data_IF_748462348615
#
_entry.id   IF_748462348615
#
_cell.length_a   1.000
_cell.length_b   1.000
_cell.length_c   1.000
_cell.angle_alpha   90.00
_cell.angle_beta   90.00
_cell.angle_gamma   90.00
#
_symmetry.space_group_name_H-M   'P 1'
#
loop_
_entity.id
_entity.type
_entity.pdbx_description
1 polymer ?
#
# COMPACT_ATOMS: atom_id res chain seq x y z
N UNK A 1 -3.98 2.20 -26.97
CA UNK A 1 -4.91 3.00 -25.64
C UNK A 1 -5.08 1.56 -24.87
N UNK A 2 -5.82 1.47 -23.57
CA UNK A 2 -6.64 0.38 -22.84
C UNK A 2 -7.87 0.11 -23.81
N UNK A 3 -8.26 -1.08 -23.52
CA UNK A 3 -9.60 -1.54 -23.80
C UNK A 3 -10.16 -2.08 -22.87
N UNK A 4 -11.24 -1.53 -22.41
CA UNK A 4 -12.31 -2.17 -21.13
C UNK A 4 -13.39 -2.68 -21.56
N UNK A 5 -13.73 -3.69 -21.93
CA UNK A 5 -15.39 -4.58 -22.07
C UNK A 5 -15.77 -5.60 -21.45
N UNK A 6 -16.56 -5.07 -20.59
CA UNK A 6 -17.09 -6.08 -19.77
C UNK A 6 -17.88 -7.19 -20.19
N UNK A 7 -18.60 -6.98 -21.26
CA UNK A 7 -19.78 -8.03 -22.22
C UNK A 7 -18.50 -9.13 -23.07
N UNK A 8 -18.74 -10.38 -23.30
CA UNK A 8 -17.61 -10.74 -23.62
C UNK A 8 -18.09 -10.83 -25.04
N UNK A 9 -18.77 -10.90 -25.76
CA UNK A 9 -19.22 -11.17 -26.73
C UNK A 9 -19.55 -9.88 -27.88
N UNK A 10 -19.34 -8.62 -27.37
CA UNK A 10 -18.72 -7.30 -27.96
C UNK A 10 -17.45 -7.01 -27.80
N UNK A 11 -16.63 -7.71 -26.79
CA UNK A 11 -15.41 -7.80 -26.99
C UNK A 11 -14.78 -8.55 -27.80
N UNK A 12 -15.22 -9.88 -28.48
CA UNK A 12 -14.51 -10.42 -29.30
C UNK A 12 -14.96 -9.51 -30.62
N UNK A 13 -16.30 -9.00 -31.00
CA UNK A 13 -16.41 -8.45 -32.12
C UNK A 13 -15.55 -7.60 -32.45
N UNK A 14 -15.01 -6.22 -31.60
CA UNK A 14 -14.85 -5.73 -31.26
C UNK A 14 -12.93 -5.60 -31.23
N UNK A 15 -12.94 -7.19 -30.96
CA UNK A 15 -10.92 -7.07 -30.99
C UNK A 15 -10.81 -7.17 -32.75
N UNK A 16 -12.15 -8.47 -33.18
CA UNK A 16 -11.70 -8.32 -34.52
C UNK A 16 -12.12 -7.43 -35.78
N UNK A 17 -12.54 -6.76 -34.95
CA UNK A 17 -12.43 -5.11 -36.08
C UNK A 17 -11.67 -3.71 -35.69
N UNK A 18 -10.72 -4.01 -34.40
CA UNK A 18 -9.60 -3.28 -34.56
C UNK A 18 -8.41 -4.01 -34.72
N UNK A 19 -8.24 -5.44 -35.73
CA UNK A 19 -7.61 -6.36 -36.23
C UNK A 19 -6.72 -6.17 -34.70
N UNK A 20 -6.63 -6.63 -33.45
CA UNK A 20 -5.64 -6.22 -32.46
C UNK A 20 -5.11 -7.71 -32.65
N UNK A 21 -3.54 -7.74 -32.50
CA UNK A 21 -2.90 -9.05 -32.76
C UNK A 21 -2.86 -9.38 -30.98
N UNK A 22 -2.59 -11.01 -30.49
CA UNK A 22 -2.76 -11.71 -29.64
C UNK A 22 -2.00 -10.83 -28.53
N UNK A 23 -0.33 -10.86 -28.47
CA UNK A 23 -0.01 -9.16 -27.83
C UNK A 23 -0.51 -8.76 -27.22
N UNK A 24 -1.73 -7.71 -28.15
CA UNK A 24 -2.16 -6.78 -27.68
C UNK A 24 -3.93 -7.23 -26.72
N UNK A 25 -4.25 -7.90 -27.51
CA UNK A 25 -5.34 -8.55 -26.63
C UNK A 25 -5.01 -8.76 -24.76
N UNK A 26 -3.54 -9.82 -25.30
CA UNK A 26 -3.23 -9.67 -23.45
C UNK A 26 -3.15 -9.10 -22.46
N UNK A 27 -2.54 -7.53 -23.22
CA UNK A 27 -1.67 -6.38 -22.49
C UNK A 27 -2.30 -5.37 -22.17
N UNK A 28 -3.31 -5.18 -23.84
CA UNK A 28 -4.51 -3.94 -23.39
C UNK A 28 -5.51 -4.85 -23.33
N UNK A 29 -6.25 -5.46 -23.39
CA UNK A 29 -7.91 -5.89 -23.29
C UNK A 29 -8.30 -6.43 -22.07
N UNK A 30 -9.20 -5.88 -21.27
CA UNK A 30 -9.76 -6.39 -19.98
C UNK A 30 -11.44 -6.29 -19.80
N UNK A 31 -11.83 -7.31 -19.17
CA UNK A 31 -13.20 -7.49 -18.82
C UNK A 31 -13.53 -6.08 -18.04
N UNK A 32 -12.92 -6.57 -17.03
CA UNK A 32 -13.29 -5.18 -15.87
C UNK A 32 -12.11 -4.99 -15.03
N UNK A 33 -11.56 -3.61 -14.76
CA UNK A 33 -9.98 -3.10 -14.28
C UNK A 33 -10.42 -2.07 -13.23
N UNK A 34 -9.55 -2.87 -12.07
CA UNK A 34 -9.22 -1.67 -10.64
C UNK A 34 -8.17 -1.20 -11.17
N UNK A 35 -7.16 -1.60 -11.78
CA UNK A 35 -5.52 -0.93 -11.46
C UNK A 35 -4.93 -0.95 -12.79
N UNK A 36 -4.46 0.72 -13.81
CA UNK A 36 -4.09 0.19 -15.00
C UNK A 36 -2.59 -0.43 -14.89
N UNK A 37 -2.14 -0.96 -15.86
CA UNK A 37 -0.84 -1.18 -16.00
C UNK A 37 0.37 -0.18 -15.82
N UNK A 38 -0.01 0.66 -16.69
CA UNK A 38 1.01 2.04 -16.77
C UNK A 38 -0.40 2.81 -17.18
N UNK A 39 -0.18 4.66 -17.42
CA UNK A 39 -0.33 5.67 -17.80
C UNK A 39 -1.06 5.43 -19.10
N UNK A 40 -2.17 5.38 -19.22
CA UNK A 40 -2.63 5.79 -20.93
C UNK A 40 -4.35 5.70 -21.48
N UNK A 41 -4.38 6.06 -22.47
CA UNK A 41 -5.64 6.23 -22.77
C UNK A 41 -6.61 4.94 -23.11
N UNK A 42 -7.66 5.59 -22.49
CA UNK A 42 -8.54 4.59 -22.44
C UNK A 42 -10.10 4.39 -23.26
N UNK A 43 -9.95 2.96 -23.80
CA UNK A 43 -11.50 2.86 -24.93
C UNK A 43 -12.43 2.21 -23.73
N UNK A 44 -13.78 2.56 -23.79
CA UNK A 44 -14.40 1.64 -22.76
C UNK A 44 -15.99 1.27 -23.82
N UNK A 45 -15.90 -0.17 -23.89
CA UNK A 45 -16.78 -0.52 -24.31
C UNK A 45 -18.32 -0.63 -23.32
N UNK A 46 -19.69 -0.29 -23.94
CA UNK A 46 -20.86 -0.55 -22.83
C UNK A 46 -21.80 -0.52 -23.45
N UNK A 47 -22.60 -1.44 -23.19
CA UNK A 47 -24.06 -1.53 -24.03
C UNK A 47 -24.93 -0.06 -22.54
N UNK A 48 -24.59 -0.03 -21.75
CA UNK A 48 -25.36 0.95 -20.75
C UNK A 48 -24.63 1.84 -20.00
N UNK A 49 -24.64 3.17 -20.78
CA UNK A 49 -23.85 4.29 -19.66
C UNK A 49 -23.69 4.34 -18.21
N UNK A 50 -24.57 3.54 -17.15
CA UNK A 50 -24.40 3.12 -15.97
C UNK A 50 -23.36 2.11 -15.26
N UNK A 51 -22.39 1.65 -16.57
CA UNK A 51 -21.37 0.33 -16.39
C UNK A 51 -20.33 1.04 -15.43
N UNK A 52 -19.90 -0.16 -14.27
CA UNK A 52 -19.33 0.47 -13.66
C UNK A 52 -17.63 1.01 -14.42
N UNK A 53 -17.75 0.35 -15.20
CA UNK A 53 -16.01 0.29 -15.39
C UNK A 53 -15.90 1.75 -16.27
N UNK A 54 -16.89 2.13 -17.26
CA UNK A 54 -17.09 3.53 -17.35
C UNK A 54 -16.64 4.56 -16.07
N UNK A 55 -17.48 4.43 -15.25
CA UNK A 55 -17.58 5.25 -14.05
C UNK A 55 -16.14 5.22 -12.83
N UNK A 56 -15.27 3.52 -13.27
CA UNK A 56 -13.80 3.75 -12.82
C UNK A 56 -12.72 4.41 -13.61
N UNK A 57 -12.98 4.31 -15.11
CA UNK A 57 -11.99 4.81 -16.20
C UNK A 57 -12.17 6.45 -15.83
N UNK A 58 -13.65 6.86 -15.91
CA UNK A 58 -13.66 8.48 -15.39
C UNK A 58 -12.97 9.34 -14.41
N UNK A 59 -12.99 8.18 -13.48
CA UNK A 59 -12.09 8.66 -12.12
C UNK A 59 -10.88 8.59 -11.92
N UNK A 60 -10.42 7.41 -12.51
CA UNK A 60 -9.26 7.47 -12.94
C UNK A 60 -8.46 8.65 -13.86
N UNK A 61 -9.16 9.13 -15.27
CA UNK A 61 -8.64 9.84 -15.85
C UNK A 61 -8.92 11.60 -15.09
N UNK A 62 -9.65 11.98 -14.50
CA UNK A 62 -9.80 13.07 -12.88
C UNK A 62 -8.62 13.10 -12.27
N UNK A 63 -8.21 11.89 -11.52
CA UNK A 63 -7.00 11.46 -11.45
C UNK A 63 -5.65 11.83 -11.25
N UNK A 64 -5.76 11.76 -12.59
CA UNK A 64 -4.44 11.88 -13.72
C UNK A 64 -4.45 13.00 -14.57
N UNK A 65 -5.40 14.30 -14.85
CA UNK A 65 -5.81 14.68 -15.38
C UNK A 65 -5.03 15.99 -16.08
N UNK A 66 -3.77 16.08 -15.20
CA UNK A 66 -2.44 16.79 -15.98
C UNK A 66 -1.81 16.24 -17.04
N UNK A 67 -1.97 14.63 -17.25
CA UNK A 67 -1.51 13.88 -18.49
C UNK A 67 -2.11 14.13 -19.89
N UNK A 68 -3.27 14.86 -20.05
CA UNK A 68 -4.54 15.19 -20.63
C UNK A 68 -4.84 13.78 -21.27
N UNK A 69 -5.26 12.91 -20.69
CA UNK A 69 -5.24 11.67 -21.16
C UNK A 69 -7.02 11.47 -21.91
N UNK A 70 -6.80 11.20 -23.08
CA UNK A 70 -8.31 10.65 -23.52
C UNK A 70 -9.04 9.55 -23.61
N UNK A 71 -10.20 9.66 -23.33
CA UNK A 71 -11.57 9.02 -23.01
C UNK A 71 -12.25 8.32 -24.59
N UNK A 72 -12.60 7.08 -25.01
CA UNK A 72 -13.29 6.95 -25.93
C UNK A 72 -14.42 5.87 -25.42
N UNK A 73 -16.02 6.28 -25.65
CA UNK A 73 -16.78 5.42 -25.39
C UNK A 73 -17.67 5.47 -26.32
N UNK A 74 -17.44 3.45 -26.57
CA UNK A 74 -18.22 2.75 -27.60
C UNK A 74 -19.49 2.51 -27.16
N UNK A 75 -20.40 2.30 -28.03
CA UNK A 75 -21.66 1.77 -28.11
C UNK A 75 -22.09 0.93 -29.29
N UNK A 76 -23.08 -0.13 -29.22
CA UNK A 76 -23.17 -0.04 -30.67
C UNK A 76 -24.44 0.62 -31.28
N UNK A 77 -25.23 1.62 -30.85
CA UNK A 77 -25.95 2.83 -31.39
C UNK A 77 -26.11 3.26 -30.00
N UNK A 78 -25.92 4.41 -30.39
CA UNK A 78 -26.34 6.38 -29.72
C UNK A 78 -27.43 6.51 -29.58
N UNK A 79 -27.82 7.12 -28.64
CA UNK A 79 -29.55 7.89 -28.94
C UNK A 79 -28.99 9.06 -28.03
N UNK A 80 -29.58 10.31 -27.79
CA UNK A 80 -29.72 11.65 -27.53
C UNK A 80 -29.46 11.34 -26.00
N UNK A 81 -30.65 10.77 -25.92
CA UNK A 81 -30.16 10.10 -23.91
C UNK A 81 -29.45 9.51 -23.51
N UNK A 82 -29.18 8.68 -24.38
CA UNK A 82 -27.72 8.26 -24.49
C UNK A 82 -26.67 9.14 -23.89
N UNK A 83 -26.05 10.23 -24.92
CA UNK A 83 -25.15 11.24 -24.62
C UNK A 83 -25.62 12.09 -23.37
N UNK A 84 -26.71 12.37 -23.03
CA UNK A 84 -27.41 13.23 -22.14
C UNK A 84 -26.66 12.45 -21.06
N UNK A 85 -26.68 11.10 -20.53
CA UNK A 85 -26.71 10.20 -19.47
C UNK A 85 -25.11 10.35 -18.97
N UNK A 86 -24.14 10.10 -20.21
CA UNK A 86 -22.73 10.25 -20.22
C UNK A 86 -22.21 11.21 -19.81
N UNK A 87 -22.71 12.00 -20.29
CA UNK A 87 -22.79 13.88 -19.84
C UNK A 87 -22.76 14.00 -18.14
N UNK A 88 -24.04 13.48 -17.89
CA UNK A 88 -24.37 13.59 -16.27
C UNK A 88 -23.05 12.44 -15.41
N UNK A 89 -22.87 11.68 -16.13
CA UNK A 89 -21.83 10.23 -15.63
C UNK A 89 -20.67 11.13 -15.35
N UNK A 90 -20.10 11.97 -16.26
CA UNK A 90 -19.17 12.69 -16.07
C UNK A 90 -19.32 13.83 -15.41
N UNK A 91 -20.03 14.58 -15.08
CA UNK A 91 -20.44 15.51 -14.23
C UNK A 91 -20.34 15.49 -12.44
N UNK A 92 -21.22 14.19 -12.74
CA UNK A 92 -21.51 13.42 -11.50
C UNK A 92 -19.68 12.92 -10.67
N UNK A 93 -18.94 12.37 -11.27
CA UNK A 93 -17.66 11.52 -10.93
C UNK A 93 -16.70 13.31 -10.61
N UNK A 94 -16.71 13.64 -11.54
CA UNK A 94 -16.17 15.21 -11.18
C UNK A 94 -16.58 16.58 -10.51
N UNK A 95 -18.02 16.58 -9.98
CA UNK A 95 -18.82 17.20 -8.89
C UNK A 95 -18.30 16.28 -7.53
N UNK A 96 -18.04 15.10 -7.69
CA UNK A 96 -17.79 13.95 -6.66
C UNK A 96 -16.68 13.98 -6.16
N UNK A 97 -15.05 14.71 -6.85
CA UNK A 97 -13.90 15.20 -6.83
C UNK A 97 -13.76 16.45 -5.95
N UNK A 98 -14.77 17.04 -6.48
CA UNK A 98 -14.65 18.59 -5.87
C UNK A 98 -15.75 18.65 -4.42
N UNK A 99 -16.76 17.54 -4.36
CA UNK A 99 -17.16 17.55 -2.79
C UNK A 99 -16.45 17.00 -1.45
N UNK A 100 -15.62 15.93 -2.21
CA UNK A 100 -14.56 15.38 -1.47
C UNK A 100 -13.42 16.19 -0.81
N UNK A 101 -13.12 17.19 -2.09
CA UNK A 101 -12.30 17.70 -1.79
C UNK A 101 -12.11 18.93 -0.79
N UNK A 102 -13.93 19.74 -0.75
CA UNK A 102 -14.16 21.09 -0.26
C UNK A 102 -14.32 20.21 1.06
N UNK A 103 -15.12 18.84 1.56
CA UNK A 103 -15.24 18.10 2.70
C UNK A 103 -13.91 18.26 2.91
N UNK A 104 -13.05 17.81 2.54
CA UNK A 104 -11.04 17.75 3.14
C UNK A 104 -10.74 19.27 3.82
N UNK A 105 -10.90 19.97 2.80
CA UNK A 105 -10.50 21.48 3.31
C UNK A 105 -11.42 22.12 4.33
N UNK A 106 -12.71 21.23 4.32
CA UNK A 106 -13.13 22.41 6.03
C UNK A 106 -12.97 21.36 6.89
N UNK A 107 -12.79 19.99 6.83
CA UNK A 107 -11.70 19.75 7.94
C UNK A 107 -10.37 20.17 8.37
N UNK A 108 -9.85 20.54 7.48
CA UNK A 108 -8.33 21.29 7.68
C UNK A 108 -8.09 22.67 8.38
N UNK A 109 -9.70 23.24 7.40
CA UNK A 109 -9.09 25.30 8.13
C UNK A 109 -9.77 24.73 9.50
N UNK A 110 -10.63 23.61 10.25
CA UNK A 110 -10.15 24.11 11.43
C UNK A 110 -9.27 23.44 12.42
N UNK A 111 -8.26 23.31 11.88
CA UNK A 111 -6.84 22.95 12.38
C UNK A 111 -6.20 24.50 13.52
N UNK A 112 -5.22 24.31 14.26
CA UNK A 112 -4.45 25.14 14.26
C UNK A 112 -3.86 25.55 13.11
N UNK A 113 -3.42 27.10 13.51
CA UNK A 113 -2.61 27.65 12.19
C UNK A 113 -1.10 26.96 12.41
N UNK A 114 -0.35 26.47 11.66
CA UNK A 114 1.32 25.90 11.78
C UNK A 114 0.84 25.12 10.25
N UNK A 115 2.32 24.69 10.16
CA UNK A 115 3.02 24.33 9.19
C UNK A 115 1.79 22.47 8.30
N UNK A 116 1.08 22.23 9.31
CA UNK A 116 0.18 20.92 8.82
C UNK A 116 -0.68 21.64 8.35
N UNK A 117 -1.39 22.35 8.67
CA UNK A 117 -2.45 23.07 8.20
C UNK A 117 -2.26 24.06 6.53
N UNK A 118 -0.69 24.58 6.81
CA UNK A 118 -0.85 25.67 5.52
C UNK A 118 -0.39 23.93 4.25
N UNK A 119 -0.04 23.34 4.82
CA UNK A 119 0.82 22.48 3.58
C UNK A 119 -0.66 21.59 2.66
N UNK A 120 -1.23 21.52 3.87
CA UNK A 120 -1.97 20.36 3.22
C UNK A 120 -3.28 21.12 2.81
N UNK A 121 -3.72 22.79 3.17
CA UNK A 121 -4.79 23.60 2.64
C UNK A 121 -4.08 23.82 0.76
N UNK A 122 -2.80 23.76 1.25
CA UNK A 122 -2.19 24.19 -0.34
C UNK A 122 -2.36 23.32 -1.44
N UNK A 123 -1.93 21.99 -1.28
CA UNK A 123 -2.43 20.61 -1.33
C UNK A 123 -3.80 20.55 -2.06
N UNK A 124 -4.97 20.37 -1.15
CA UNK A 124 -6.08 20.61 -1.67
C UNK A 124 -6.63 22.01 -2.54
N UNK A 125 -5.80 23.39 -2.23
CA UNK A 125 -6.40 23.78 -3.03
C UNK A 125 -5.93 23.84 -4.77
N UNK A 126 -4.62 22.87 -4.93
CA UNK A 126 -4.78 23.06 -6.38
C UNK A 126 -4.98 21.67 -6.86
N UNK A 127 -5.94 20.51 -5.78
CA UNK A 127 -6.73 19.76 -6.54
C UNK A 127 -8.44 20.41 -6.75
N UNK A 128 -8.28 21.67 -6.47
CA UNK A 128 -9.54 22.09 -6.81
C UNK A 128 -9.49 22.97 -8.51
N UNK A 129 -8.17 22.55 -8.71
CA UNK A 129 -8.42 23.20 -10.25
C UNK A 129 -8.08 21.68 -11.43
N UNK A 130 -8.72 20.71 -10.97
CA UNK A 130 -8.98 19.32 -12.11
C UNK A 130 -9.74 19.62 -12.92
N UNK A 131 -8.79 19.79 -14.23
CA UNK A 131 -9.70 19.94 -15.46
C UNK A 131 -10.96 19.17 -15.81
N UNK A 132 -11.66 18.81 -17.03
CA UNK A 132 -12.23 18.17 -17.55
C UNK A 132 -11.50 17.36 -18.53
N UNK A 133 -12.79 16.22 -18.12
CA UNK A 133 -11.85 14.53 -19.28
C UNK A 133 -12.08 14.81 -20.30
N UNK A 134 -11.32 14.84 -21.32
CA UNK A 134 -11.10 14.96 -23.00
C UNK A 134 -12.43 13.27 -23.11
N UNK A 135 -13.09 13.53 -23.26
CA UNK A 135 -13.62 12.33 -24.09
C UNK A 135 -14.74 12.54 -25.67
N UNK A 136 -14.69 11.61 -26.40
CA UNK A 136 -15.47 11.18 -27.51
C UNK A 136 -16.62 10.00 -27.50
N UNK A 137 -17.64 10.16 -27.86
CA UNK A 137 -18.34 9.01 -28.47
C UNK A 137 -17.90 8.08 -29.47
N UNK A 138 -18.15 6.77 -30.19
CA UNK A 138 -17.86 6.46 -31.14
C UNK A 138 -19.23 4.91 -31.17
N UNK A 139 -19.35 4.87 -32.18
CA UNK A 139 -20.41 3.59 -32.78
C UNK A 139 -19.53 2.88 -33.24
N UNK A 140 -20.17 1.44 -33.04
CA UNK A 140 -19.51 0.19 -33.30
C UNK A 140 -20.01 -0.24 -34.78
N UNK A 141 -18.83 0.66 -35.67
CA UNK A 141 -18.92 0.68 -37.78
C UNK A 141 -17.61 -0.21 -37.64
N UNK A 142 -17.94 -0.01 -39.00
CA UNK A 142 -16.97 -1.16 -39.86
C UNK A 142 -15.42 0.02 -39.38
N UNK A 143 -15.54 1.10 -39.59
CA UNK A 143 -14.52 2.57 -39.62
C UNK A 143 -14.32 2.85 -38.42
N UNK A 144 -14.20 1.81 -37.06
CA UNK A 144 -14.29 2.14 -35.38
C UNK A 144 -12.52 2.15 -35.48
N UNK A 145 -11.98 1.55 -36.21
CA UNK A 145 -10.34 1.29 -35.88
C UNK A 145 -10.03 2.80 -36.42
N UNK A 146 -10.19 3.37 -37.57
CA UNK A 146 -9.58 4.52 -38.46
C UNK A 146 -10.08 5.46 -37.24
N UNK A 147 -11.00 5.64 -36.76
CA UNK A 147 -12.13 6.59 -35.85
C UNK A 147 -11.11 6.60 -34.45
N UNK A 148 -10.67 5.81 -33.82
CA UNK A 148 -9.72 5.47 -32.99
C UNK A 148 -8.53 5.92 -32.65
N UNK A 149 -7.98 5.53 -33.82
CA UNK A 149 -6.92 5.63 -33.88
C UNK A 149 -6.29 7.48 -34.52
N UNK A 150 -7.09 7.70 -35.20
CA UNK A 150 -7.73 9.40 -35.85
C UNK A 150 -7.70 9.80 -34.23
N UNK A 151 -8.87 9.76 -33.41
CA UNK A 151 -8.92 10.54 -31.95
C UNK A 151 -7.88 10.49 -31.22
N UNK A 152 -6.70 9.23 -30.99
CA UNK A 152 -5.54 8.97 -30.26
C UNK A 152 -4.44 9.61 -30.80
N UNK A 153 -4.33 10.47 -31.80
CA UNK A 153 -3.59 10.98 -32.42
C UNK A 153 -2.19 10.01 -33.13
N UNK A 154 -2.44 8.73 -33.62
CA UNK A 154 -1.58 7.75 -33.83
C UNK A 154 -0.65 7.22 -33.53
N UNK A 155 -0.32 6.36 -32.90
CA UNK A 155 0.51 5.44 -31.80
C UNK A 155 0.71 6.55 -30.26
N UNK A 156 0.08 6.13 -30.14
CA UNK A 156 0.50 6.33 -28.19
C UNK A 156 1.16 5.22 -27.91
N UNK A 157 3.04 5.93 -28.28
CA UNK A 157 3.70 4.59 -27.67
C UNK A 157 3.48 5.05 -26.35
N UNK A 158 3.28 3.15 -25.68
CA UNK A 158 3.03 3.00 -24.33
C UNK A 158 4.87 2.92 -24.61
N UNK A 159 4.97 3.16 -22.80
CA UNK A 159 5.83 2.40 -22.46
C UNK A 159 5.70 1.30 -22.16
N UNK A 160 5.37 0.37 -22.58
CA UNK A 160 5.45 -1.08 -21.83
C UNK A 160 6.97 -1.16 -21.46
N UNK A 161 7.19 -0.81 -20.03
CA UNK A 161 8.46 -1.17 -19.43
C UNK A 161 8.59 -2.21 -19.27
N UNK A 162 8.81 -3.24 -20.48
CA UNK A 162 9.53 -4.19 -20.16
C UNK A 162 9.93 -4.21 -19.03
N UNK A 163 9.67 -4.74 -18.08
CA UNK A 163 9.98 -5.42 -16.91
C UNK A 163 10.72 -6.29 -17.24
N UNK A 164 11.97 -6.41 -18.08
CA UNK A 164 12.72 -7.79 -17.46
C UNK A 164 12.99 -8.35 -15.91
N UNK A 165 12.31 -8.18 -15.21
CA UNK A 165 12.36 -8.15 -13.71
C UNK A 165 11.88 -9.78 -13.50
N UNK A 166 12.79 -10.39 -12.54
CA UNK A 166 12.41 -11.91 -12.17
C UNK A 166 10.90 -11.52 -11.72
N UNK A 167 10.02 -12.77 -12.38
CA UNK A 167 8.94 -12.42 -11.61
C UNK A 167 8.54 -12.58 -10.24
N UNK A 168 7.93 -11.65 -9.46
CA UNK A 168 8.00 -11.53 -7.79
C UNK A 168 6.87 -12.07 -7.75
N UNK A 169 6.60 -13.18 -6.40
CA UNK A 169 5.49 -13.81 -5.68
C UNK A 169 4.00 -12.96 -5.66
N UNK A 170 3.11 -13.74 -6.21
CA UNK A 170 1.29 -13.24 -6.08
C UNK A 170 1.15 -13.54 -4.76
N UNK A 171 1.64 -13.73 -3.62
CA UNK A 171 1.28 -13.59 -2.41
C UNK A 171 2.17 -12.97 -0.91
N UNK A 172 1.75 -12.68 -0.09
CA UNK A 172 2.27 -12.09 0.70
C UNK A 172 3.36 -13.07 1.50
N UNK A 173 4.45 -12.83 2.65
CA UNK A 173 5.20 -13.98 3.51
C UNK A 173 4.30 -14.45 4.39
N UNK A 174 4.30 -15.63 4.35
CA UNK A 174 3.12 -16.50 5.27
C UNK A 174 4.02 -16.68 6.99
N UNK A 175 4.92 -16.41 7.08
CA UNK A 175 4.99 -16.62 8.26
C UNK A 175 6.16 -15.48 9.18
N UNK A 176 5.89 -14.26 8.73
CA UNK A 176 6.75 -12.72 8.79
C UNK A 176 5.87 -11.71 9.38
N UNK A 177 4.66 -11.43 8.84
CA UNK A 177 3.86 -10.38 8.93
C UNK A 177 2.26 -10.95 8.94
N UNK A 178 1.73 -10.62 9.84
CA UNK A 178 -0.01 -10.22 9.78
C UNK A 178 -0.51 -9.22 9.78
N UNK A 179 -1.65 -8.90 9.41
CA UNK A 179 -2.83 -7.83 9.15
C UNK A 179 -2.68 -6.77 10.39
N UNK A 180 -2.84 -7.72 11.86
CA UNK A 180 -2.41 -7.29 12.88
C UNK A 180 -1.97 -7.39 13.94
N UNK A 181 -0.97 -6.51 14.69
CA UNK A 181 0.28 -6.95 15.03
C UNK A 181 -0.49 -8.13 16.52
N UNK A 182 0.65 -8.94 17.31
CA UNK A 182 0.26 -9.70 17.73
C UNK A 182 0.99 -8.88 19.23
N UNK A 183 -0.02 -9.23 20.19
CA UNK A 183 -0.18 -8.79 21.88
C UNK A 183 1.40 -7.77 22.02
N UNK A 184 2.54 -8.51 21.82
CA UNK A 184 3.99 -8.12 22.41
C UNK A 184 4.65 -7.20 20.82
N UNK A 185 3.88 -6.84 19.69
CA UNK A 185 4.73 -6.00 19.11
C UNK A 185 3.77 -4.82 19.25
N UNK A 186 4.48 -4.02 19.01
CA UNK A 186 4.31 -2.41 18.38
C UNK A 186 4.31 -2.08 17.16
N UNK A 187 3.43 -1.58 16.56
CA UNK A 187 3.14 -1.05 14.92
C UNK A 187 2.84 -0.22 15.57
N UNK A 188 2.90 1.21 14.14
CA UNK A 188 2.71 2.28 13.54
C UNK A 188 2.52 1.92 12.23
N UNK A 189 1.13 2.39 11.51
CA UNK A 189 0.55 2.49 10.62
C UNK A 189 0.19 3.43 9.48
N UNK A 190 0.64 3.88 8.52
CA UNK A 190 -0.17 5.56 7.59
C UNK A 190 -0.50 4.36 6.54
N UNK A 191 -2.63 4.71 6.49
CA UNK A 191 -3.13 4.44 5.53
C UNK A 191 -2.88 5.51 4.55
N UNK A 192 -3.14 5.26 3.23
CA UNK A 192 -3.36 6.46 2.32
C UNK A 192 -4.30 5.87 1.84
N UNK A 193 -5.04 7.15 1.50
CA UNK A 193 -6.55 6.34 1.23
C UNK A 193 -6.80 7.43 -0.33
N UNK A 194 -7.38 6.95 -0.98
CA UNK A 194 -7.26 7.64 -3.08
C UNK A 194 -9.19 7.60 -3.33
N UNK A 195 -9.55 8.92 -2.54
CA UNK A 195 -11.12 8.95 -2.75
C UNK A 195 -11.66 8.90 -4.71
N UNK A 196 -10.39 8.64 -5.25
CA UNK A 196 -11.27 8.75 -7.12
C UNK A 196 -10.02 7.39 -7.29
N UNK A 197 -9.18 7.13 -7.41
CA UNK A 197 -8.30 5.80 -8.33
C UNK A 197 -6.84 5.99 -7.52
N UNK A 198 -6.71 4.81 -7.10
CA UNK A 198 -4.99 4.73 -6.86
C UNK A 198 -3.68 4.94 -7.96
N UNK A 199 -2.64 4.96 -7.63
CA UNK A 199 -1.63 5.12 -8.63
C UNK A 199 -1.68 3.77 -9.30
N UNK A 200 -1.20 3.66 -10.66
CA UNK A 200 -1.56 2.72 -11.36
C UNK A 200 -0.20 1.93 -10.98
N UNK A 201 -0.32 0.59 -11.65
CA UNK A 201 0.66 -0.76 -11.37
C UNK A 201 2.39 0.05 -11.45
N UNK A 202 2.77 0.71 -12.28
CA UNK A 202 4.27 0.87 -13.02
C UNK A 202 4.32 2.18 -11.59
N UNK A 203 3.87 3.15 -11.61
CA UNK A 203 3.66 4.19 -9.96
C UNK A 203 3.91 2.98 -8.82
N UNK A 204 3.17 2.46 -8.54
CA UNK A 204 3.38 1.38 -7.79
C UNK A 204 4.34 0.43 -7.32
N UNK A 205 4.69 0.00 -8.41
CA UNK A 205 6.09 -0.86 -8.87
C UNK A 205 7.50 0.11 -8.68
N UNK A 206 7.37 1.18 -9.01
CA UNK A 206 8.08 2.72 -8.65
C UNK A 206 8.58 2.66 -7.24
N UNK A 207 7.56 3.14 -7.25
CA UNK A 207 7.24 2.97 -5.01
C UNK A 207 8.19 2.01 -4.57
N UNK A 208 7.79 1.06 -4.97
CA UNK A 208 8.44 -0.65 -4.33
C UNK A 208 10.24 -0.79 -4.79
N UNK A 209 10.27 -0.44 -5.39
CA UNK A 209 11.62 -0.69 -6.17
C UNK A 209 12.68 0.45 -5.29
N UNK A 210 12.17 1.63 -4.81
CA UNK A 210 12.90 2.81 -4.73
C UNK A 210 12.94 2.20 -2.78
N UNK A 211 12.34 1.41 -2.04
CA UNK A 211 12.71 0.79 -1.34
C UNK A 211 13.81 -0.26 -0.65
N UNK A 212 13.85 -0.87 -1.81
CA UNK A 212 14.83 -1.74 -1.73
C UNK A 212 15.99 -1.74 -1.41
N UNK A 213 16.86 -0.57 -1.44
CA UNK A 213 18.31 -0.17 -0.97
C UNK A 213 18.35 -0.12 0.16
N UNK A 214 17.20 0.16 0.97
CA UNK A 214 16.94 0.78 2.16
C UNK A 214 16.57 -0.90 3.36
N UNK A 215 16.92 -2.12 3.44
CA UNK A 215 16.99 -3.33 4.17
C UNK A 215 17.94 -4.17 3.48
N UNK A 216 18.42 -4.88 4.65
CA UNK A 216 19.46 -6.23 4.95
C UNK A 216 18.77 -7.91 4.20
N UNK A 217 17.72 -7.53 4.46
CA UNK A 217 16.52 -8.48 4.25
C UNK A 217 15.26 -8.20 3.50
N UNK A 218 14.94 -8.25 2.01
CA UNK A 218 13.55 -7.53 1.24
C UNK A 218 12.83 -9.41 0.80
N UNK A 219 11.98 -9.21 1.28
CA UNK A 219 10.16 -9.31 0.34
C UNK A 219 9.40 -9.13 -0.23
N UNK A 220 9.54 -9.01 -1.67
CA UNK A 220 8.51 -8.32 -2.42
C UNK A 220 7.64 -9.88 -2.91
N UNK A 221 6.18 -8.84 -3.23
CA UNK A 221 5.09 -9.96 -4.08
C UNK A 221 4.50 -8.55 -4.61
N UNK A 222 3.42 -8.90 -5.83
CA UNK A 222 2.68 -8.00 -6.42
C UNK A 222 1.88 -6.86 -6.17
N UNK A 223 2.14 -6.75 -5.01
CA UNK A 223 0.75 -5.68 -4.03
C UNK A 223 1.58 -5.26 -2.76
N UNK A 224 3.01 -5.83 -2.38
CA UNK A 224 3.98 -5.12 -1.72
C UNK A 224 5.18 -5.84 -1.25
N UNK A 225 5.94 -4.88 -0.30
CA UNK A 225 7.49 -5.21 -0.15
C UNK A 225 7.37 -5.19 1.64
N UNK A 226 8.02 -6.32 2.11
CA UNK A 226 8.51 -6.59 2.93
C UNK A 226 10.23 -6.10 3.21
N UNK A 227 10.63 -5.67 4.29
CA UNK A 227 11.89 -4.80 4.32
C UNK A 227 12.16 -5.47 6.31
N UNK A 228 12.76 -6.12 6.24
CA UNK A 228 13.70 -6.44 7.52
C UNK A 228 14.88 -5.87 7.62
N UNK A 229 14.62 -4.79 8.89
CA UNK A 229 16.19 -4.54 8.85
C UNK A 229 16.08 -4.44 11.07
N UNK A 230 16.46 -5.71 11.33
CA UNK A 230 16.58 -6.12 13.17
C UNK A 230 16.92 -4.95 13.95
N UNK A 231 15.86 -4.35 14.81
CA UNK A 231 14.67 -5.07 15.13
C UNK A 231 13.43 -4.66 14.49
N UNK A 232 13.33 -3.88 13.28
CA UNK A 232 12.30 -3.09 12.64
C UNK A 232 12.03 -3.83 11.42
N UNK A 233 10.81 -4.06 11.19
CA UNK A 233 9.96 -4.56 10.13
C UNK A 233 8.82 -3.51 9.17
N UNK A 234 9.21 -3.45 8.12
CA UNK A 234 8.64 -2.21 7.38
C UNK A 234 7.87 -2.96 6.28
N UNK A 235 6.73 -2.66 6.00
CA UNK A 235 5.93 -3.45 5.15
C UNK A 235 4.95 -1.80 4.31
N UNK A 236 4.84 -2.22 3.02
CA UNK A 236 4.75 -1.32 2.14
C UNK A 236 3.27 -2.43 1.44
N UNK A 237 2.22 -2.45 1.37
CA UNK A 237 1.34 -3.15 0.76
C UNK A 237 0.13 -1.84 0.02
N UNK A 238 -0.01 -2.10 -0.89
CA UNK A 238 -1.31 -1.94 -2.03
C UNK A 238 -2.73 -3.04 -1.40
N UNK A 239 -3.56 -2.50 -0.55
CA UNK A 239 -4.18 -3.72 0.46
C UNK A 239 -5.47 -3.42 -0.46
N UNK A 240 -5.80 -2.45 -0.96
CA UNK A 240 -6.85 -2.41 -2.01
C UNK A 240 -6.58 -1.35 -3.38
N UNK A 241 -7.30 -1.13 -4.40
CA UNK A 241 -7.29 -0.37 -5.87
C UNK A 241 -7.03 1.34 -5.57
N UNK A 242 -7.45 1.81 -4.37
CA UNK A 242 -7.60 2.68 -3.59
C UNK A 242 -6.86 2.79 -2.31
N UNK A 243 -6.05 2.28 -1.93
CA UNK A 243 -5.88 2.20 -0.56
C UNK A 243 -4.35 1.24 -0.30
N UNK A 244 -3.57 2.15 0.01
CA UNK A 244 -2.14 1.44 0.37
C UNK A 244 -1.88 1.98 1.49
N UNK A 245 -1.32 1.06 2.42
CA UNK A 245 -0.83 0.80 4.03
C UNK A 245 0.78 0.78 3.94
N UNK A 246 1.16 1.46 4.63
CA UNK A 246 2.49 1.72 5.10
C UNK A 246 2.67 1.36 6.81
N UNK A 247 3.19 0.40 7.28
CA UNK A 247 4.05 -0.16 8.50
C UNK A 247 5.07 -0.05 8.87
N UNK A 248 5.32 0.47 9.74
CA UNK A 248 6.82 -0.46 10.76
C UNK A 248 6.13 -0.81 12.41
N UNK A 249 6.88 -1.66 12.19
CA UNK A 249 6.59 -2.68 13.44
C UNK A 249 7.83 -3.22 14.36
N UNK A 250 7.79 -3.39 15.68
CA UNK A 250 9.01 -4.17 15.82
C UNK A 250 8.50 -5.34 17.46
N UNK A 251 8.87 -6.50 17.14
CA UNK A 251 8.45 -6.86 18.83
C UNK A 251 9.29 -6.53 20.28
N UNK A 252 8.55 -5.83 21.00
CA UNK A 252 8.90 -5.57 21.63
C UNK A 252 9.70 -6.53 22.94
N UNK A 253 9.38 -7.44 22.80
CA UNK A 253 10.22 -9.00 23.47
C UNK A 253 11.51 -8.98 23.49
N UNK A 254 11.87 -8.54 22.06
CA UNK A 254 13.30 -9.20 21.12
C UNK A 254 13.99 -8.09 21.22
N UNK A 255 13.67 -6.44 21.94
CA UNK A 255 14.26 -5.32 22.03
C UNK A 255 15.27 -5.31 23.11
N UNK A 256 16.58 -4.76 23.35
CA UNK A 256 17.40 -4.56 24.33
C UNK A 256 16.93 -3.13 25.20
N UNK A 257 17.11 -3.85 26.99
CA UNK A 257 16.40 -2.81 28.00
C UNK A 257 16.31 -1.18 27.20
N UNK A 258 17.40 -0.84 26.76
CA UNK A 258 17.03 0.83 26.54
C UNK A 258 16.33 1.31 25.17
N UNK A 259 16.05 0.16 24.32
CA UNK A 259 15.06 -0.04 23.39
C UNK A 259 13.94 -0.31 23.69
N UNK A 260 13.94 -1.58 24.54
CA UNK A 260 12.29 -1.58 25.43
C UNK A 260 11.82 -0.37 25.73
N UNK A 261 12.54 0.32 26.54
CA UNK A 261 11.84 1.86 27.58
C UNK A 261 11.19 2.51 26.25
N UNK A 262 11.68 2.77 25.23
CA UNK A 262 10.63 3.54 23.70
C UNK A 262 10.76 2.88 22.49
N UNK A 263 10.25 2.08 22.45
CA UNK A 263 10.02 1.49 21.02
C UNK A 263 9.70 2.05 19.93
N UNK A 264 8.74 3.04 20.02
CA UNK A 264 8.25 3.55 18.94
C UNK A 264 9.28 4.67 18.24
N UNK A 265 10.43 4.81 18.83
CA UNK A 265 11.16 5.67 18.29
C UNK A 265 12.30 5.20 17.09
N UNK A 266 12.11 3.79 17.04
CA UNK A 266 12.60 2.99 16.25
C UNK A 266 11.81 2.86 14.99
N UNK A 267 10.83 3.49 15.07
CA UNK A 267 9.20 2.76 14.28
C UNK A 267 9.35 4.38 13.58
N UNK A 268 9.09 5.09 14.03
CA UNK A 268 9.10 6.55 13.19
C UNK A 268 10.21 6.69 11.96
N UNK A 269 11.52 6.77 12.04
CA UNK A 269 12.50 6.72 10.42
C UNK A 269 12.05 5.83 9.85
N UNK A 270 11.50 4.36 9.84
CA UNK A 270 11.12 3.69 8.97
C UNK A 270 9.83 4.24 8.45
N UNK A 271 8.59 4.56 9.16
CA UNK A 271 7.39 5.42 8.40
C UNK A 271 7.88 6.23 7.60
N UNK A 272 8.81 7.06 7.89
CA UNK A 272 9.18 8.29 7.56
C UNK A 272 9.97 7.99 6.18
N UNK A 273 10.51 6.81 5.93
CA UNK A 273 11.38 6.39 4.67
C UNK A 273 10.08 6.05 3.87
N UNK A 274 9.23 5.06 4.58
CA UNK A 274 7.92 4.72 3.43
C UNK A 274 7.48 5.41 2.38
N UNK A 275 7.07 6.60 3.26
CA UNK A 275 6.16 7.83 3.09
C UNK A 275 6.86 8.48 2.84
N UNK A 276 8.12 8.85 2.83
CA UNK A 276 8.79 10.06 1.66
C UNK A 276 8.72 9.06 0.31
N UNK A 277 9.49 7.83 0.03
CA UNK A 277 9.52 7.47 -0.86
C UNK A 277 8.18 7.46 -1.65
N UNK A 278 7.07 6.78 -0.92
CA UNK A 278 5.62 6.92 -1.61
C UNK A 278 5.56 8.04 -2.31
N UNK A 279 5.10 9.32 -1.06
CA UNK A 279 5.06 10.66 -1.06
C UNK A 279 5.52 11.25 -2.74
N UNK A 280 6.80 10.79 -3.05
CA UNK A 280 7.84 11.46 -4.04
C UNK A 280 7.14 11.34 -5.16
N UNK A 281 6.85 9.42 -5.41
CA UNK A 281 6.01 8.91 -6.76
C UNK A 281 5.07 9.43 -6.59
N UNK A 282 4.03 9.93 -5.51
CA UNK A 282 2.65 10.18 -5.98
C UNK A 282 2.67 11.77 -6.25
N UNK A 283 3.74 12.78 -5.93
CA UNK A 283 3.43 13.77 -6.42
C UNK A 283 3.90 14.16 -8.11
N UNK A 284 4.62 13.11 -8.50
CA UNK A 284 4.32 13.28 -10.13
C UNK A 284 2.99 13.15 -10.50
N UNK A 285 2.00 13.23 -10.15
CA UNK A 285 0.42 12.95 -10.26
C UNK A 285 -0.44 14.10 -9.65
N UNK A 286 -0.41 14.88 -10.27
CA UNK A 286 -0.94 16.38 -9.68
C UNK A 286 -2.42 16.27 -8.85
N UNK A 287 -2.96 15.54 -9.76
CA UNK A 287 -4.35 15.92 -9.50
C UNK A 287 -4.81 14.32 -8.82
N UNK A 288 -3.53 13.80 -7.89
CA UNK A 288 -4.23 12.14 -7.56
C UNK A 288 -4.44 12.55 -6.54
N UNK A 289 -5.64 12.77 -5.87
CA UNK A 289 -6.21 13.41 -4.81
C UNK A 289 -5.67 12.00 -3.49
N UNK A 290 -5.26 12.02 -2.33
CA UNK A 290 -5.59 11.60 -1.17
C UNK A 290 -5.15 12.03 0.56
N UNK A 291 -5.98 11.17 1.12
CA UNK A 291 -5.39 11.29 2.27
C UNK A 291 -4.85 10.23 3.16
N UNK A 292 -4.45 11.31 4.34
CA UNK A 292 -2.87 10.08 5.33
C UNK A 292 -3.80 9.82 6.61
N UNK A 293 -3.70 8.96 7.02
CA UNK A 293 -4.53 8.24 8.55
C UNK A 293 -3.25 7.89 8.95
N UNK A 294 -3.24 8.18 10.17
CA UNK A 294 -2.06 7.69 11.32
C UNK A 294 -3.14 6.40 12.46
N UNK A 295 -2.66 5.48 12.29
CA UNK A 295 -3.13 3.68 13.05
C UNK A 295 -1.74 3.36 14.00
N UNK A 296 -2.08 3.90 14.89
CA UNK A 296 -0.75 3.49 15.89
C UNK A 296 -1.95 1.80 16.79
N UNK A 297 -0.51 1.19 16.85
CA UNK A 297 -1.40 -0.40 17.67
C UNK A 297 -0.38 -0.71 18.39
N UNK A 298 -0.85 -0.88 19.98
CA UNK A 298 -0.38 -1.36 21.10
C UNK A 298 -1.07 -0.73 22.26
N UNK A 299 -0.74 -1.42 23.01
CA UNK A 299 -1.91 -1.49 24.29
C UNK A 299 -0.75 0.27 25.10
N UNK A 300 0.71 0.31 24.70
CA UNK A 300 0.54 1.71 25.62
C UNK A 300 0.26 3.19 25.13
N UNK A 301 -0.34 2.88 23.88
CA UNK A 301 -0.89 4.11 23.08
C UNK A 301 -1.56 4.99 23.61
N UNK A 302 -2.93 4.21 24.88
CA UNK A 302 -4.13 4.21 25.38
C UNK A 302 -4.43 3.01 25.91
N UNK A 303 -5.69 3.57 27.48
CA UNK A 303 -5.54 3.28 28.13
C UNK A 303 -6.92 2.29 27.47
N UNK A 304 -6.99 0.78 28.36
CA UNK A 304 -7.46 -0.28 28.00
C UNK A 304 -8.71 0.16 28.49
N UNK A 305 -10.46 -0.40 27.79
CA UNK A 305 -9.90 -1.18 26.85
C UNK A 305 -10.30 -0.71 25.05
N UNK A 306 -9.79 0.07 24.93
CA UNK A 306 -9.75 0.83 23.50
C UNK A 306 -8.83 -0.13 22.48
N UNK A 307 -9.18 -0.80 21.38
CA UNK A 307 -8.66 -0.64 20.37
C UNK A 307 -7.71 0.10 19.69
N UNK A 308 -7.21 0.08 18.45
CA UNK A 308 -6.52 0.64 17.58
C UNK A 308 -7.38 1.96 17.20
N UNK A 309 -7.01 2.96 16.70
CA UNK A 309 -7.96 3.82 16.05
C UNK A 309 -7.30 4.47 14.88
N UNK A 310 -8.17 5.24 14.19
CA UNK A 310 -7.79 5.85 13.29
C UNK A 310 -7.83 7.39 13.22
N UNK A 311 -6.81 8.00 13.01
CA UNK A 311 -6.96 9.58 12.75
C UNK A 311 -6.30 10.04 11.89
N UNK A 312 -6.79 10.69 11.03
CA UNK A 312 -6.33 12.11 10.17
C UNK A 312 -4.82 12.48 10.80
N UNK A 313 -3.99 12.12 9.96
CA UNK A 313 -2.46 12.46 10.64
C UNK A 313 -2.45 13.73 10.45
N UNK A 314 -2.78 14.60 9.51
CA UNK A 314 -2.59 16.22 9.50
C UNK A 314 -2.97 16.84 10.57
N UNK A 315 -4.47 16.21 10.98
CA UNK A 315 -5.13 16.87 12.18
C UNK A 315 -4.40 16.00 13.75
N UNK A 316 -3.78 14.99 13.77
CA UNK A 316 -3.36 14.68 14.60
C UNK A 316 -2.36 15.11 15.25
N UNK A 317 -1.11 15.30 13.96
CA UNK A 317 0.03 16.01 14.30
C UNK A 317 -0.25 17.98 14.60
N UNK A 318 -1.13 18.05 13.85
CA UNK A 318 -1.39 19.69 14.11
C UNK A 318 -1.95 19.82 15.34
N UNK A 319 -2.76 18.91 15.82
CA UNK A 319 -2.96 19.30 17.18
C UNK A 319 -2.10 18.53 18.40
N UNK A 320 -1.21 18.09 18.04
CA UNK A 320 -0.40 17.59 19.52
C UNK A 320 1.03 18.48 19.27
N UNK A 321 1.10 18.46 18.08
CA UNK A 321 2.31 19.61 17.90
C UNK A 321 1.51 21.13 18.60
N UNK A 322 0.55 21.66 18.16
CA UNK A 322 -0.25 22.81 19.11
C UNK A 322 -0.13 23.04 20.71
N UNK A 323 -0.82 21.67 20.97
CA UNK A 323 -1.50 21.45 22.56
C UNK A 323 -0.89 20.60 23.03
N UNK A 324 -0.23 20.17 22.53
CA UNK A 324 0.97 18.77 23.75
C UNK A 324 -0.09 17.86 24.09
N UNK A 325 -1.50 17.57 23.18
CA UNK A 325 -2.37 16.77 23.92
C UNK A 325 -3.55 16.40 22.64
N UNK A 326 -3.26 15.03 22.62
CA UNK A 326 -4.69 14.72 21.96
C UNK A 326 -5.39 13.78 22.45
N UNK A 327 -7.08 13.54 22.70
CA UNK A 327 -7.76 12.99 22.95
C UNK A 327 -9.00 12.71 21.86
N UNK A 328 -9.95 11.80 22.10
CA UNK A 328 -11.04 11.23 21.66
C UNK A 328 -11.98 10.45 22.23
N UNK A 329 -13.23 10.75 21.81
CA UNK A 329 -14.54 10.36 22.15
C UNK A 329 -14.03 8.78 21.58
N UNK A 330 -15.17 7.81 22.79
CA UNK A 330 -15.44 6.36 22.24
C UNK A 330 -16.34 5.80 22.93
N UNK A 331 -17.70 5.53 22.79
CA UNK A 331 -19.07 4.92 23.99
C UNK A 331 -18.87 6.35 25.31
N UNK A 332 -19.05 7.35 24.46
CA UNK A 332 -19.28 8.42 25.33
C UNK A 332 -17.94 8.89 26.58
N UNK A 333 -17.02 7.81 26.36
CA UNK A 333 -15.99 8.41 27.31
C UNK A 333 -14.63 9.40 26.49
N UNK A 334 -13.49 10.03 27.09
CA UNK A 334 -12.45 10.07 26.45
C UNK A 334 -11.66 9.58 26.81
N UNK A 335 -10.91 9.23 25.92
CA UNK A 335 -9.53 8.78 25.56
C UNK A 335 -8.40 9.27 25.32
N UNK A 336 -7.45 9.36 25.98
CA UNK A 336 -6.45 10.48 25.62
C UNK A 336 -4.91 10.08 24.97
N UNK A 337 -3.98 9.50 24.08
CA UNK A 337 -3.68 9.56 23.50
C UNK A 337 -2.41 9.41 24.06
N UNK A 338 -1.58 8.53 24.81
CA UNK A 338 -0.11 8.92 25.24
C UNK A 338 0.68 9.15 24.11
N UNK A 339 0.72 10.25 23.56
CA UNK A 339 2.15 11.00 23.19
C UNK A 339 3.83 10.75 23.37
N UNK A 340 4.00 11.04 24.48
CA UNK A 340 5.46 10.41 24.39
C UNK A 340 5.29 8.60 24.56
N UNK A 341 4.25 8.19 24.44
CA UNK A 341 4.88 6.67 23.92
C UNK A 341 4.54 6.62 22.17
N UNK A 342 3.83 7.27 21.92
CA UNK A 342 3.58 7.36 20.44
C UNK A 342 4.79 8.20 19.80
N UNK A 343 5.38 9.24 20.38
CA UNK A 343 6.11 10.26 19.59
C UNK A 343 7.31 10.78 20.83
N UNK A 344 8.13 9.48 21.14
CA UNK A 344 9.26 9.68 22.24
C UNK A 344 9.88 11.52 22.00
N UNK A 345 10.08 11.66 20.81
CA UNK A 345 10.97 13.20 20.59
C UNK A 345 10.27 14.11 20.68
N UNK A 346 8.60 13.92 20.87
CA UNK A 346 7.93 14.78 20.90
C UNK A 346 7.05 14.96 19.50
N UNK A 347 5.83 15.71 19.01
CA UNK A 347 5.30 15.50 18.15
C UNK A 347 5.82 16.26 16.47
N UNK A 348 5.61 15.90 15.39
CA UNK A 348 6.31 16.48 14.28
C UNK A 348 5.33 17.93 13.93
N UNK A 349 6.02 18.69 13.67
CA UNK A 349 5.69 19.92 12.96
C UNK A 349 5.25 20.70 11.90
N UNK A 350 5.80 19.42 11.16
CA UNK A 350 4.95 19.43 9.73
C UNK A 350 5.04 18.22 9.20
N UNK A 351 4.61 18.16 7.77
CA UNK A 351 4.96 17.04 7.42
C UNK A 351 6.32 16.83 6.75
N UNK A 352 6.88 17.96 6.15
CA UNK A 352 8.40 17.75 5.91
C UNK A 352 9.12 17.26 6.60
N UNK A 353 9.20 17.82 7.92
CA UNK A 353 9.92 17.66 9.51
C UNK A 353 9.90 15.74 9.57
N UNK A 354 8.58 15.47 9.27
CA UNK A 354 8.75 14.04 9.43
C UNK A 354 9.10 13.09 8.18
N UNK A 355 9.12 13.64 7.49
CA UNK A 355 9.80 12.99 6.03
C UNK A 355 11.61 13.01 6.14
N UNK A 356 12.16 14.03 6.87
CA UNK A 356 13.07 14.37 7.23
C UNK A 356 14.07 12.91 7.78
N UNK A 357 13.36 12.52 8.25
CA UNK A 357 13.65 11.42 9.19
C UNK A 357 14.32 10.37 8.69
N UNK A 358 15.54 9.73 9.10
CA UNK A 358 15.79 9.02 7.78
C UNK A 358 16.47 7.26 9.36
N UNK A 359 16.25 6.56 8.93
CA UNK A 359 16.40 5.24 9.70
C UNK A 359 18.12 5.35 9.60
N UNK A 360 19.18 4.55 11.07
CA UNK A 360 20.04 4.01 11.12
C UNK A 360 20.76 3.56 9.41
N UNK A 361 21.61 3.67 8.81
CA UNK A 361 21.84 2.93 7.53
C UNK A 361 22.02 1.71 8.04
N UNK A 362 21.74 0.41 6.99
CA UNK A 362 22.08 -0.90 7.50
C UNK A 362 23.85 -0.65 7.55
N UNK A 363 24.07 -1.52 8.44
CA UNK A 363 25.65 -2.12 8.73
C UNK A 363 25.92 -3.04 7.50
N UNK A 364 25.69 -2.49 6.41
CA UNK A 364 26.59 -3.31 5.55
C UNK A 364 27.16 -4.83 6.33
N UNK A 365 26.86 -6.05 5.92
CA UNK A 365 27.22 -7.33 6.15
C UNK A 365 29.26 -7.08 6.28
N UNK A 366 29.74 -6.90 6.63
CA UNK A 366 31.33 -7.30 6.45
C UNK A 366 30.96 -8.22 6.19
N UNK A 367 31.82 -8.86 4.80
CA UNK A 367 31.89 -10.11 4.30
C UNK A 367 33.05 -10.57 5.10
N UNK A 368 32.60 -11.95 6.02
CA UNK A 368 33.88 -12.59 6.51
C UNK A 368 33.72 -13.24 5.47
N UNK A 369 34.30 -13.01 4.32
CA UNK A 369 35.12 -13.97 3.88
C UNK A 369 35.91 -15.02 5.05
N UNK A 370 35.46 -15.98 5.46
CA UNK A 370 36.07 -17.30 5.57
C UNK A 370 36.93 -18.03 3.98
N UNK A 371 37.84 -17.77 3.80
CA UNK A 371 38.92 -18.26 3.02
C UNK A 371 38.87 -19.83 3.36
N UNK A 372 37.79 -20.36 2.71
CA UNK A 372 38.29 -21.46 1.67
C UNK A 372 39.63 -21.64 1.55
N UNK A 373 41.00 -21.87 2.30
CA UNK A 373 42.40 -22.16 1.95
C UNK A 373 42.98 -22.45 3.05
N UNK A 374 42.63 -23.76 2.88
CA UNK A 374 43.24 -24.86 3.86
C UNK A 374 43.35 -26.17 3.31
N UNK A 375 43.66 -26.63 1.85
CA UNK A 375 44.41 -27.63 1.61
C UNK A 375 45.59 -27.78 0.38
N UNK A 376 46.31 -27.47 1.15
CA UNK A 376 47.49 -27.49 -0.18
C UNK A 376 49.26 -26.98 0.73
N UNK A 377 49.58 -27.80 0.75
CA UNK A 377 51.23 -27.54 1.08
C UNK A 377 52.59 -26.25 0.82
N UNK A 378 53.70 -26.24 0.77
CA UNK A 378 54.71 -26.68 1.79
C UNK A 378 55.50 -25.65 1.41
N UNK A 379 56.27 -25.53 2.77
CA UNK A 379 57.92 -24.51 2.49
C UNK A 379 58.03 -23.41 3.51
N UNK A 380 58.61 -23.57 4.89
CA UNK A 380 59.91 -22.49 4.85
C UNK A 380 59.43 -21.79 6.40
N UNK A 381 60.53 -22.54 7.58
CA UNK A 381 60.64 -22.42 8.44
C UNK A 381 60.84 -20.96 9.33
N UNK A 382 59.81 -20.98 10.43
CA UNK A 382 60.65 -20.37 11.73
C UNK A 382 59.91 -19.86 12.76
N UNK A 383 59.52 -20.52 14.26
CA UNK A 383 59.67 -19.55 15.35
C UNK A 383 58.05 -18.97 15.49
N UNK A 384 57.03 -19.61 16.01
CA UNK A 384 57.01 -19.05 17.98
C UNK A 384 56.23 -20.08 18.72
N UNK A 385 56.80 -19.87 19.71
CA UNK A 385 56.57 -20.97 21.04
C UNK A 385 55.02 -20.71 21.37
N UNK A 386 54.58 -22.10 21.70
CA UNK A 386 53.29 -21.76 21.88
C UNK A 386 53.00 -21.20 23.91
N UNK A 387 51.76 -20.33 24.20
CA UNK A 387 52.04 -19.76 25.36
C UNK A 387 51.13 -20.80 26.01
N UNK A 388 50.82 -21.06 27.31
CA UNK A 388 50.46 -22.56 28.10
C UNK A 388 48.69 -22.38 28.27
N UNK A 389 48.62 -23.75 28.43
CA UNK A 389 46.73 -23.21 28.56
C UNK A 389 46.76 -23.29 30.00
N UNK A 390 45.85 -22.32 29.89
CA UNK A 390 44.88 -21.97 31.24
C UNK A 390 44.02 -20.77 30.86
N UNK A 391 42.62 -20.88 30.21
CA UNK A 391 41.73 -20.24 30.12
C UNK A 391 40.93 -20.31 28.93
N UNK A 392 39.81 -20.99 29.64
CA UNK A 392 38.71 -21.10 28.81
C UNK A 392 37.94 -19.77 28.46
N UNK A 393 38.62 -19.26 27.44
CA UNK A 393 37.94 -17.86 26.94
C UNK A 393 36.50 -19.08 25.88
N UNK A 394 35.47 -18.73 26.62
CA UNK A 394 34.45 -18.67 25.78
C UNK A 394 34.47 -17.76 24.84
N UNK A 395 34.70 -17.97 23.42
CA UNK A 395 33.84 -17.64 22.20
C UNK A 395 32.35 -17.59 22.38
N UNK A 396 32.34 -16.07 22.67
CA UNK A 396 30.72 -15.41 22.41
C UNK A 396 30.31 -15.98 20.60
N UNK A 397 29.86 -17.04 20.28
CA UNK A 397 29.41 -17.57 19.31
C UNK A 397 28.44 -17.17 19.54
N UNK A 398 27.80 -15.69 19.04
CA UNK A 398 25.97 -15.48 18.68
C UNK A 398 25.46 -16.62 17.59
N UNK A 399 25.31 -17.87 18.68
CA UNK A 399 24.17 -18.43 18.17
C UNK A 399 23.26 -17.57 17.77
N UNK A 400 22.99 -17.51 16.24
CA UNK A 400 21.78 -17.31 15.77
C UNK A 400 20.34 -17.78 16.36
N UNK A 401 20.16 -16.92 17.30
CA UNK A 401 18.45 -17.75 17.91
C UNK A 401 17.67 -17.45 16.67
N UNK A 402 17.14 -18.93 16.31
CA UNK A 402 16.54 -18.87 15.10
C UNK A 402 15.23 -19.05 16.51
N UNK A 403 14.31 -18.03 16.18
CA UNK A 403 13.11 -18.07 16.94
C UNK A 403 12.22 -18.93 15.66
N UNK A 404 11.33 -20.41 16.07
CA UNK A 404 10.77 -21.03 15.79
C UNK A 404 9.62 -20.14 16.13
N UNK A 405 8.77 -19.10 15.37
CA UNK A 405 7.55 -18.28 15.64
C UNK A 405 6.65 -19.48 16.64
N UNK A 406 6.54 -18.67 17.39
CA UNK A 406 5.63 -19.30 19.15
C UNK A 406 4.38 -19.95 18.05
N UNK A 407 4.28 -21.36 17.83
CA UNK A 407 3.42 -21.88 18.04
C UNK A 407 2.51 -21.59 18.86
N UNK A 408 1.35 -20.85 18.52
CA UNK A 408 0.87 -20.34 20.37
C UNK A 408 -0.47 -22.09 20.23
N UNK A 409 -0.30 -22.82 20.64
CA UNK A 409 -1.61 -23.45 20.92
C UNK A 409 -2.23 -22.93 21.64
N UNK A 410 -3.87 -23.11 21.14
CA UNK A 410 -5.07 -22.43 21.46
C UNK A 410 -5.07 -22.67 23.41
N UNK A 411 -4.79 -21.98 24.43
CA UNK A 411 -4.39 -22.26 25.31
C UNK A 411 -6.15 -22.39 25.83
N UNK A 412 -6.46 -23.69 26.07
CA UNK A 412 -7.52 -24.29 27.42
C UNK A 412 -7.88 -23.04 28.20
N UNK A 413 -9.04 -22.59 27.98
CA UNK A 413 -9.53 -21.83 29.05
C UNK A 413 -10.33 -22.90 29.72
N UNK A 414 -10.15 -23.02 30.93
CA UNK A 414 -10.61 -23.66 32.21
C UNK A 414 -12.38 -23.29 32.27
N UNK A 415 -12.62 -23.98 31.35
CA UNK A 415 -14.13 -24.18 31.87
C UNK A 415 -14.68 -25.50 30.93
N UNK A 416 -15.09 -25.89 32.27
CA UNK A 416 -16.04 -27.27 32.07
C UNK A 416 -16.00 -27.79 30.69
N UNK A 417 -15.56 -28.45 29.85
CA UNK A 417 -16.06 -29.27 28.86
C UNK A 417 -17.47 -30.17 28.87
N UNK A 418 -18.00 -29.57 27.79
CA UNK A 418 -19.31 -30.15 27.04
C UNK A 418 -19.58 -29.35 26.11
N UNK A 419 -19.23 -29.50 24.58
CA UNK A 419 -19.17 -28.51 23.47
C UNK A 419 -18.10 -29.31 22.37
N UNK A 420 -16.96 -29.84 22.71
CA UNK A 420 -16.16 -30.75 21.70
C UNK A 420 -16.78 -31.61 21.53
N UNK A 421 -17.06 -32.55 21.96
CA UNK A 421 -17.54 -34.43 22.03
C UNK A 421 -19.57 -33.82 21.43
N UNK A 422 -20.04 -33.10 21.77
CA UNK A 422 -21.58 -32.83 21.36
C UNK A 422 -21.33 -32.29 19.80
N UNK A 423 -20.20 -31.35 19.71
CA UNK A 423 -19.98 -31.29 17.96
C UNK A 423 -19.85 -32.09 17.18
N UNK A 424 -18.81 -32.87 17.95
CA UNK A 424 -18.07 -33.86 16.99
C UNK A 424 -18.97 -34.91 16.60
N UNK A 425 -20.02 -34.93 17.77
CA UNK A 425 -21.17 -36.35 17.66
C UNK A 425 -22.32 -35.87 16.82
N UNK A 426 -22.69 -34.69 16.72
CA UNK A 426 -23.44 -33.51 15.89
C UNK A 426 -23.36 -33.83 14.44
N UNK A 427 -21.84 -33.45 14.31
CA UNK A 427 -21.05 -33.80 12.87
C UNK A 427 -21.35 -35.11 12.23
N UNK A 428 -20.92 -35.79 12.70
CA UNK A 428 -20.63 -37.13 12.87
C UNK A 428 -22.24 -38.22 12.26
N UNK A 429 -23.33 -37.63 13.33
CA UNK A 429 -24.18 -38.01 13.20
C UNK A 429 -25.05 -37.26 11.58
N UNK A 430 -24.77 -36.21 11.52
CA UNK A 430 -25.36 -35.47 10.06
C UNK A 430 -24.79 -35.75 8.84
N UNK A 431 -23.53 -36.39 9.27
CA UNK A 431 -22.62 -37.06 7.93
C UNK A 431 -23.00 -38.83 7.77
N UNK A 432 -23.63 -39.20 8.71
CA UNK A 432 -23.87 -40.50 8.71
C UNK A 432 -25.67 -40.83 8.24
N UNK A 433 -26.32 -39.75 8.53
CA UNK A 433 -27.76 -39.27 8.40
C UNK A 433 -27.82 -39.35 6.98
N UNK A 434 -26.80 -38.72 5.56
CA UNK A 434 -26.15 -38.27 4.58
C UNK A 434 -25.58 -39.77 3.90
N UNK A 435 -25.46 -40.78 4.36
CA UNK A 435 -24.69 -41.69 3.80
C UNK A 435 -25.86 -43.29 3.71
N UNK A 436 -26.83 -42.73 4.41
CA UNK A 436 -27.74 -44.00 4.39
C UNK A 436 -29.19 -43.36 3.74
N UNK A 437 -29.17 -43.10 2.38
CA UNK A 437 -29.94 -43.12 1.42
C UNK A 437 -29.82 -43.89 0.29
#
# INVERSE_FOLDING_TARGET
MYLVCGDSTLREELIQKLDLSENEQTNKVFSSFSILPSLGNVAVVVNDVSDGNLRFVIRYLLANAEKNLKLAVLKRSWSDADNEHLDEAIRTEFRRAHEENQKAAQKVSRLPPGPWKNDRMEQLRRWQTIPSVNYATFSLGDDIKVALDTFFDGMVQFSINDNSETPVSSKPPVLHWTPLPLDSELQVLIRISFPLAGPDNSTFVDIRKSLREHANSIYEWTEGILLNDDPVHLHLERVSPTQIELAARVCVDELEEEQAAQPSKLLWPYVALGLKNTLSHLSEHEYLQYSLELIPYGASFYDSPVQARVFDLPQFMGTASEYEKVAFRYKEKVYNVHLDELCPNGPFTSLSHLLEVVPPRPKRPQLNSFAEDVFGQSNGEANCKPPPTTGLHVAQNRGRRVSFGSIKLMTESNSTAKGVDDYVDAMLKQTMDHLVL
#
